data_IF_012159224080
#
_entry.id   IF_012159224080
#
_cell.length_a   1.000
_cell.length_b   1.000
_cell.length_c   1.000
_cell.angle_alpha   90.00
_cell.angle_beta   90.00
_cell.angle_gamma   90.00
#
_symmetry.space_group_name_H-M   'P 1'
#
loop_
_entity.id
_entity.type
_entity.pdbx_description
1 polymer ?
#
# COMPACT_ATOMS: atom_id res chain seq x y z
N UNK A 1 -27.50 2.27 -4.79
CA UNK A 1 -26.54 2.83 -5.39
C UNK A 1 -25.80 3.58 -4.45
N UNK A 2 -24.44 3.85 -4.12
CA UNK A 2 -23.64 4.09 -2.99
C UNK A 2 -23.91 5.18 -2.18
N UNK A 3 -24.45 6.39 -2.89
CA UNK A 3 -25.06 7.54 -2.10
C UNK A 3 -26.17 7.37 -1.46
N UNK A 4 -27.20 6.27 -1.88
CA UNK A 4 -28.19 5.98 -1.06
C UNK A 4 -28.10 5.13 0.36
N UNK A 5 -26.53 4.22 0.55
CA UNK A 5 -26.02 3.79 1.46
C UNK A 5 -25.95 4.59 2.34
N UNK A 6 -24.91 5.71 1.90
CA UNK A 6 -24.35 6.92 2.91
C UNK A 6 -25.54 8.19 3.40
N UNK A 7 -26.24 8.08 2.64
CA UNK A 7 -27.59 8.99 3.02
C UNK A 7 -28.46 7.97 4.29
N UNK A 8 -28.65 7.15 4.01
CA UNK A 8 -29.25 5.90 5.29
C UNK A 8 -27.72 6.18 6.57
N UNK A 9 -26.53 6.03 6.75
CA UNK A 9 -25.64 6.05 7.57
C UNK A 9 -25.91 7.59 7.98
N UNK A 10 -26.00 8.44 7.65
CA UNK A 10 -26.00 10.05 8.29
C UNK A 10 -27.34 10.03 8.76
N UNK A 11 -28.43 9.22 8.25
CA UNK A 11 -30.19 9.01 8.77
C UNK A 11 -29.65 8.45 10.20
N UNK A 12 -29.08 7.16 10.22
CA UNK A 12 -29.26 6.59 11.57
C UNK A 12 -28.32 6.75 12.46
N UNK A 13 -27.03 8.09 11.70
CA UNK A 13 -26.39 9.13 13.41
C UNK A 13 -27.05 9.90 13.59
N UNK A 14 -28.34 10.58 12.56
CA UNK A 14 -28.77 11.60 13.03
C UNK A 14 -28.54 12.66 12.49
N UNK A 15 -28.61 13.25 11.25
CA UNK A 15 -27.92 14.19 10.66
C UNK A 15 -27.41 15.49 11.08
N UNK A 16 -28.07 15.92 12.05
CA UNK A 16 -27.45 16.79 13.35
C UNK A 16 -25.92 16.83 13.85
N UNK A 17 -25.51 15.16 14.18
CA UNK A 17 -24.25 14.65 14.55
C UNK A 17 -23.62 14.77 13.24
N UNK A 18 -23.69 14.45 11.80
CA UNK A 18 -22.65 14.59 10.75
C UNK A 18 -22.24 15.79 10.35
N UNK A 19 -21.15 16.45 10.05
CA UNK A 19 -20.57 17.26 9.46
C UNK A 19 -19.76 17.29 8.28
N UNK A 20 -19.19 15.75 8.25
CA UNK A 20 -18.36 15.63 7.40
C UNK A 20 -18.52 13.58 6.77
N UNK A 21 -17.95 13.94 6.05
CA UNK A 21 -18.00 12.12 5.18
C UNK A 21 -16.50 12.19 4.72
N UNK A 22 -15.72 11.35 4.95
CA UNK A 22 -14.53 11.58 4.36
C UNK A 22 -14.38 9.61 3.70
N UNK A 23 -13.83 9.71 2.00
CA UNK A 23 -14.40 8.41 1.88
C UNK A 23 -12.55 8.19 0.89
N UNK A 24 -12.85 6.94 -0.38
CA UNK A 24 -12.06 7.02 -1.03
C UNK A 24 -12.30 7.78 -2.07
N UNK A 25 -11.12 7.63 -3.29
CA UNK A 25 -11.26 9.10 -4.38
C UNK A 25 -11.82 8.47 -5.85
N UNK A 26 -12.19 7.27 -5.61
CA UNK A 26 -12.67 6.52 -6.35
C UNK A 26 -14.25 7.24 -7.48
N UNK A 27 -14.38 6.99 -8.40
CA UNK A 27 -15.11 7.73 -9.27
C UNK A 27 -16.34 7.61 -8.64
N UNK A 28 -16.85 6.28 -8.60
CA UNK A 28 -18.32 5.90 -7.19
C UNK A 28 -18.29 6.87 -6.38
N UNK A 29 -17.24 6.59 -5.16
CA UNK A 29 -17.42 7.37 -3.81
C UNK A 29 -17.52 9.42 -4.37
N UNK A 30 -16.79 10.06 -4.91
CA UNK A 30 -16.96 11.18 -5.53
C UNK A 30 -18.23 11.43 -6.21
N UNK A 31 -19.13 10.64 -6.65
CA UNK A 31 -20.16 11.07 -7.28
C UNK A 31 -20.93 10.38 -6.68
N UNK A 32 -20.82 10.11 -5.41
CA UNK A 32 -21.71 9.56 -3.95
C UNK A 32 -21.78 11.05 -3.75
N UNK A 33 -20.36 11.37 -3.05
CA UNK A 33 -20.36 12.38 -2.05
C UNK A 33 -20.52 13.74 -2.62
N UNK A 34 -20.44 14.15 -4.01
CA UNK A 34 -20.95 15.13 -4.30
C UNK A 34 -22.95 15.02 -4.22
N UNK A 35 -23.85 13.99 -4.49
CA UNK A 35 -24.95 13.55 -4.48
C UNK A 35 -25.12 13.51 -2.83
N UNK A 36 -24.48 13.40 -1.82
CA UNK A 36 -24.84 13.90 -0.10
C UNK A 36 -24.60 15.33 -0.22
N UNK A 37 -23.57 16.18 -0.39
CA UNK A 37 -23.69 17.76 -0.55
C UNK A 37 -24.68 18.46 -1.24
N UNK A 38 -25.55 17.47 -2.15
CA UNK A 38 -26.64 18.16 -3.01
C UNK A 38 -27.67 18.03 -2.11
N UNK A 39 -28.02 16.69 -1.64
CA UNK A 39 -29.29 16.60 -0.61
C UNK A 39 -29.10 16.97 0.88
N UNK A 40 -27.96 16.96 1.15
CA UNK A 40 -27.56 17.89 2.56
C UNK A 40 -26.60 18.51 2.47
N UNK A 41 -27.00 19.50 2.38
CA UNK A 41 -26.00 20.88 2.35
C UNK A 41 -24.99 21.36 3.06
N UNK A 42 -25.28 20.52 4.62
CA UNK A 42 -24.65 20.81 5.92
C UNK A 42 -23.63 19.41 6.19
N UNK A 43 -23.84 18.90 4.89
CA UNK A 43 -22.81 17.51 5.29
C UNK A 43 -21.60 17.88 4.37
N UNK A 44 -20.47 17.62 4.62
CA UNK A 44 -19.43 18.31 3.74
C UNK A 44 -18.56 16.95 3.21
N UNK A 45 -18.31 16.61 2.13
CA UNK A 45 -17.21 15.55 1.63
C UNK A 45 -16.24 16.10 0.92
N UNK A 46 -15.39 15.20 1.61
CA UNK A 46 -13.32 15.12 1.21
C UNK A 46 -12.99 14.17 0.92
N UNK A 47 -11.81 13.89 0.24
CA UNK A 47 -11.70 12.48 -0.07
C UNK A 47 -10.73 12.14 0.73
N UNK A 48 -10.51 10.94 0.96
CA UNK A 48 -9.53 10.46 2.13
C UNK A 48 -8.07 10.94 1.63
N UNK A 49 -7.53 11.25 2.58
CA UNK A 49 -5.94 11.93 2.63
C UNK A 49 -5.16 10.59 2.40
N UNK A 50 -4.89 9.83 3.35
CA UNK A 50 -4.45 8.72 2.94
C UNK A 50 -4.82 7.96 1.55
N UNK A 51 -5.34 8.07 0.93
CA UNK A 51 -5.91 7.09 -0.21
C UNK A 51 -5.05 8.83 -1.56
N UNK A 52 -5.53 9.89 -1.11
CA UNK A 52 -4.50 11.06 -2.11
C UNK A 52 -2.96 10.56 -1.66
N UNK A 53 -2.53 10.26 -0.48
CA UNK A 53 -0.86 10.03 -0.84
C UNK A 53 -0.47 8.78 -1.18
N UNK A 54 -1.58 7.52 -1.15
CA UNK A 54 -1.02 6.80 -2.08
C UNK A 54 -1.18 6.96 -3.31
N UNK A 55 -2.06 7.44 -4.06
CA UNK A 55 -1.87 7.99 -5.53
C UNK A 55 -0.83 8.62 -5.77
N UNK A 56 -0.47 9.73 -5.08
CA UNK A 56 0.48 10.11 -5.15
C UNK A 56 2.02 9.51 -4.81
N UNK A 57 2.14 8.57 -4.13
CA UNK A 57 3.29 7.56 -4.07
C UNK A 57 3.49 6.23 -5.77
N UNK A 58 1.90 6.58 -5.97
CA UNK A 58 1.71 5.76 -7.41
C UNK A 58 2.60 6.54 -8.75
N UNK A 59 2.35 7.86 -8.63
CA UNK A 59 2.53 8.54 -9.52
C UNK A 59 4.03 9.23 -9.51
N UNK A 60 4.71 9.25 -8.31
CA UNK A 60 6.05 9.42 -8.31
C UNK A 60 6.75 7.70 -9.01
N UNK A 61 6.42 6.65 -8.24
CA UNK A 61 7.24 5.27 -8.69
C UNK A 61 6.33 4.64 -10.14
N UNK A 62 5.99 5.87 -11.11
CA UNK A 62 5.74 5.68 -12.34
C UNK A 62 6.60 6.66 -13.36
N UNK A 63 7.82 7.51 -12.34
CA UNK A 63 8.64 7.91 -12.80
C UNK A 63 9.73 6.88 -13.48
N UNK A 64 10.88 7.20 -14.30
CA UNK A 64 11.59 6.05 -14.54
C UNK A 64 12.82 5.70 -13.64
N UNK A 65 13.17 6.55 -12.89
CA UNK A 65 14.74 6.46 -11.90
C UNK A 65 13.62 5.95 -10.73
N UNK A 66 12.18 5.69 -10.34
CA UNK A 66 12.10 4.97 -9.68
C UNK A 66 11.47 3.78 -9.89
N UNK A 67 10.76 3.35 -11.17
CA UNK A 67 9.99 2.03 -11.76
C UNK A 67 10.96 1.18 -11.93
N UNK A 68 12.22 1.70 -12.14
CA UNK A 68 12.99 0.28 -12.75
C UNK A 68 13.35 -0.31 -10.88
N UNK A 69 13.54 0.28 -10.00
CA UNK A 69 14.02 0.33 -8.59
C UNK A 69 13.02 -0.02 -8.11
N UNK A 70 11.66 -0.37 -8.00
CA UNK A 70 10.21 -0.86 -7.48
C UNK A 70 9.98 -2.03 -8.22
N UNK A 71 10.42 -1.82 -9.23
CA UNK A 71 10.55 -3.70 -9.82
C UNK A 71 11.23 -4.17 -9.63
N UNK A 72 12.63 -4.28 -9.32
CA UNK A 72 13.51 -5.00 -8.32
C UNK A 72 13.24 -5.49 -7.37
N UNK A 73 13.11 -4.15 -6.70
CA UNK A 73 12.32 -4.49 -5.06
C UNK A 73 11.59 -5.61 -5.07
N UNK A 74 10.55 -5.38 -6.00
CA UNK A 74 9.37 -6.14 -5.34
C UNK A 74 9.82 -7.79 -6.56
N UNK A 75 10.55 -7.69 -7.30
CA UNK A 75 11.51 -9.18 -7.93
C UNK A 75 11.96 -9.91 -6.86
N UNK A 76 12.86 -9.32 -5.98
CA UNK A 76 13.71 -9.80 -5.19
C UNK A 76 12.90 -10.38 -3.87
N UNK A 77 11.94 -9.44 -3.63
CA UNK A 77 11.08 -10.04 -2.62
C UNK A 77 10.03 -11.26 -2.56
N UNK A 78 9.59 -11.02 -4.08
CA UNK A 78 8.75 -12.47 -4.93
C UNK A 78 9.62 -13.82 -4.65
N UNK A 79 10.62 -13.36 -4.88
CA UNK A 79 12.34 -14.68 -5.03
C UNK A 79 12.03 -15.13 -4.08
N UNK A 80 12.54 -14.39 -2.75
CA UNK A 80 12.52 -14.84 -1.42
C UNK A 80 11.30 -15.80 -1.26
N UNK A 81 10.34 -14.88 -1.43
CA UNK A 81 9.16 -15.83 -0.29
C UNK A 81 8.51 -16.62 -1.40
N UNK A 82 8.59 -17.12 -2.24
CA UNK A 82 8.71 -17.98 -3.78
C UNK A 82 9.30 -18.88 -3.36
N UNK A 83 10.40 -19.27 -2.59
CA UNK A 83 11.48 -19.94 -2.76
C UNK A 83 11.90 -20.56 -1.08
N UNK A 84 11.24 -21.68 -0.38
CA UNK A 84 12.10 -22.19 1.32
C UNK A 84 12.86 -21.81 1.52
N UNK A 85 13.65 -22.13 0.72
CA UNK A 85 15.04 -22.68 1.02
C UNK A 85 15.46 -20.66 1.07
N UNK A 86 15.30 -19.50 0.33
CA UNK A 86 15.88 -18.70 0.09
C UNK A 86 15.18 -17.97 1.03
N UNK A 87 14.04 -18.16 1.08
CA UNK A 87 13.14 -17.48 2.75
C UNK A 87 13.38 -17.96 4.10
N UNK A 88 14.65 -19.36 4.42
CA UNK A 88 14.98 -20.00 5.23
C UNK A 88 16.54 -19.24 5.53
N UNK A 89 16.66 -19.04 4.54
CA UNK A 89 18.43 -18.39 4.37
C UNK A 89 18.05 -16.59 4.38
N UNK A 90 17.39 -16.26 4.58
CA UNK A 90 16.76 -14.70 4.58
C UNK A 90 17.17 -14.57 6.40
N UNK A 91 16.08 -15.51 6.52
CA UNK A 91 15.29 -15.32 8.02
C UNK A 91 16.64 -15.75 8.81
N UNK A 92 17.39 -16.74 8.42
CA UNK A 92 18.96 -16.58 9.02
C UNK A 92 19.36 -15.79 9.37
N UNK A 93 19.89 -14.80 8.33
CA UNK A 93 21.11 -13.68 8.00
C UNK A 93 20.09 -12.44 8.42
N UNK A 94 18.78 -12.49 8.22
CA UNK A 94 18.46 -11.22 8.84
C UNK A 94 18.02 -11.49 10.74
N UNK A 95 18.39 -12.28 11.07
CA UNK A 95 17.64 -12.82 12.80
C UNK A 95 16.16 -12.98 12.87
N UNK A 96 15.34 -13.39 11.53
CA UNK A 96 14.28 -13.71 11.74
C UNK A 96 13.41 -11.93 11.78
N UNK A 97 13.69 -11.50 10.59
CA UNK A 97 13.93 -9.61 10.46
C UNK A 97 12.86 -9.83 9.03
N UNK A 98 11.91 -10.55 9.20
CA UNK A 98 10.79 -10.28 7.61
C UNK A 98 11.47 -8.96 6.49
N UNK A 99 11.21 -9.23 5.89
CA UNK A 99 10.61 -8.19 4.37
C UNK A 99 9.32 -7.83 4.26
N UNK A 100 8.87 -6.40 4.31
CA UNK A 100 7.56 -5.68 3.56
C UNK A 100 7.47 -6.65 2.43
N UNK A 101 5.96 -7.17 2.77
CA UNK A 101 5.59 -8.12 0.91
C UNK A 101 4.79 -6.80 0.44
N UNK A 102 4.90 -6.39 -0.66
CA UNK A 102 4.38 -5.57 -1.76
C UNK A 102 2.68 -5.94 -1.32
N UNK A 103 1.38 -4.83 -1.12
CA UNK A 103 0.52 -5.10 -1.36
C UNK A 103 -0.02 -4.91 -2.70
N UNK A 104 -1.21 -5.84 -3.50
CA UNK A 104 -1.41 -5.51 -4.87
C UNK A 104 -2.30 -4.21 -4.65
N UNK A 105 -2.76 -3.96 -3.98
CA UNK A 105 -3.99 -2.62 -3.68
C UNK A 105 -3.35 -1.31 -2.84
N UNK A 106 -2.67 -1.22 -2.75
CA UNK A 106 -1.83 0.02 -1.71
C UNK A 106 -0.16 0.53 -2.49
N UNK A 107 0.02 1.83 -3.10
CA UNK A 107 1.51 1.72 -3.55
C UNK A 107 2.20 2.15 -2.95
N UNK A 108 2.33 2.74 -1.41
CA UNK A 108 2.81 2.96 -0.34
C UNK A 108 3.43 1.76 0.16
N UNK A 109 2.77 0.34 -0.46
CA UNK A 109 3.82 -0.65 0.04
C UNK A 109 4.27 -1.18 -0.77
N UNK A 110 5.11 -0.76 -2.12
CA UNK A 110 6.42 -0.78 -2.85
C UNK A 110 7.69 -0.31 -1.93
N UNK A 111 7.07 1.09 -1.67
CA UNK A 111 8.16 2.26 -1.27
C UNK A 111 8.13 1.25 0.99
N UNK A 112 7.42 0.91 1.14
CA UNK A 112 8.00 -0.03 2.60
C UNK A 112 8.64 -0.85 1.94
N UNK A 113 8.61 -1.36 1.31
CA UNK A 113 9.07 -2.98 0.66
C UNK A 113 10.48 -2.75 0.45
N UNK A 114 10.53 -1.50 -0.24
CA UNK A 114 11.96 -0.93 -0.69
C UNK A 114 13.05 -0.91 0.80
N UNK A 115 12.15 0.32 1.53
CA UNK A 115 12.45 0.54 3.13
C UNK A 115 12.93 -0.45 3.71
N UNK A 116 12.25 -1.95 3.43
CA UNK A 116 12.31 -2.93 4.28
C UNK A 116 13.80 -3.52 3.65
N UNK A 117 13.89 -3.33 2.52
CA UNK A 117 15.25 -4.26 2.27
C UNK A 117 16.42 -3.55 2.26
N UNK A 118 16.11 -1.68 2.35
CA UNK A 118 17.52 -1.27 2.42
C UNK A 118 17.67 -1.48 4.18
N UNK A 119 16.89 -1.64 5.19
CA UNK A 119 16.96 -2.17 6.50
C UNK A 119 17.85 -3.13 6.39
N UNK A 120 17.39 -4.21 5.56
CA UNK A 120 17.95 -5.32 5.93
C UNK A 120 19.26 -5.66 4.88
N UNK A 121 20.29 -4.74 3.93
CA UNK A 121 20.91 -4.21 3.05
C UNK A 121 22.12 -5.22 3.54
N UNK A 122 22.36 -5.34 4.71
CA UNK A 122 24.04 -5.97 4.86
C UNK A 122 23.77 -7.51 5.03
N UNK A 123 22.53 -7.53 5.56
CA UNK A 123 22.30 -9.13 5.74
C UNK A 123 22.17 -10.03 4.68
N UNK A 124 20.81 -9.13 3.54
CA UNK A 124 20.25 -9.93 2.29
C UNK A 124 22.29 -9.42 1.27
N UNK A 125 22.88 -9.25 1.61
CA UNK A 125 24.43 -9.14 0.82
C UNK A 125 25.28 -10.31 1.65
N UNK A 126 25.45 -10.22 2.58
CA UNK A 126 25.80 -11.60 3.13
C UNK A 126 24.81 -12.85 3.16
N UNK A 127 23.44 -12.67 3.09
CA UNK A 127 23.16 -13.70 2.13
C UNK A 127 23.39 -14.57 1.34
N UNK A 128 23.25 -13.74 -0.20
CA UNK A 128 23.80 -13.83 -1.64
C UNK A 128 25.53 -13.91 -1.85
N UNK A 129 25.80 -13.59 -0.87
CA UNK A 129 27.68 -13.93 -0.89
C UNK A 129 28.04 -15.25 -0.23
N UNK A 130 27.05 -15.84 0.66
CA UNK A 130 27.45 -16.82 1.32
C UNK A 130 27.66 -18.35 0.63
N UNK A 131 28.46 -19.45 0.88
CA UNK A 131 28.31 -20.28 0.19
C UNK A 131 27.32 -21.18 0.72
N UNK A 132 26.43 -21.14 1.69
CA UNK A 132 25.46 -21.54 1.94
C UNK A 132 24.50 -21.32 0.69
N UNK A 133 24.14 -20.20 0.14
CA UNK A 133 23.85 -19.35 -1.12
C UNK A 133 23.96 -20.57 -2.28
N UNK A 134 25.22 -20.52 -2.93
CA UNK A 134 25.80 -21.53 -3.64
C UNK A 134 25.71 -22.80 -3.84
N UNK A 135 24.89 -23.38 -2.41
CA UNK A 135 24.76 -24.47 -2.67
C UNK A 135 23.20 -24.71 -3.49
N UNK A 136 22.44 -23.99 -3.29
CA UNK A 136 21.25 -23.85 -4.29
C UNK A 136 21.20 -23.72 -5.52
N UNK A 137 22.02 -22.50 -6.15
CA UNK A 137 22.01 -21.61 -7.52
C UNK A 137 23.22 -22.26 -8.12
#
# INVERSE_FOLDING_TARGET
MLASHLNKLVDDVGKENVVQMITDNGSNFVNAGKRIMETRPHVYWTPCVAHCIDLMLEDIGKLKIHQETLKKAKDVVMFIYGHTWALDLMRFFTKNHELLRPAVTRFATAYLTLQSIQKQKQALRSMLSSEAWNTFT
#
